data_IF_601915680845
#
_entry.id   IF_601915680845
#
_cell.length_a   1.000
_cell.length_b   1.000
_cell.length_c   1.000
_cell.angle_alpha   90.00
_cell.angle_beta   90.00
_cell.angle_gamma   90.00
#
_symmetry.space_group_name_H-M   'P 1'
#
loop_
_entity.id
_entity.type
_entity.pdbx_description
1 polymer ?
#
# COMPACT_ATOMS: atom_id res chain seq x y z
N UNK A 1 2.47 13.51 -10.67
CA UNK A 1 1.62 12.83 -9.57
C UNK A 1 1.24 11.44 -10.29
N UNK A 2 0.67 11.09 -11.04
CA UNK A 2 0.72 9.49 -11.57
C UNK A 2 2.14 8.84 -11.94
N UNK A 3 3.05 9.91 -12.11
CA UNK A 3 4.49 9.32 -12.32
C UNK A 3 5.02 9.04 -11.08
N UNK A 4 5.01 9.73 -10.07
CA UNK A 4 5.28 9.27 -8.78
C UNK A 4 4.44 8.20 -7.78
N UNK A 5 3.22 7.79 -8.31
CA UNK A 5 2.88 6.37 -8.38
C UNK A 5 3.14 5.36 -8.52
N UNK A 6 3.45 5.76 -10.19
CA UNK A 6 4.17 4.56 -10.94
C UNK A 6 5.93 4.20 -10.70
N UNK A 7 6.38 5.49 -10.43
CA UNK A 7 8.09 5.05 -9.86
C UNK A 7 7.71 4.43 -8.57
N UNK A 8 7.15 4.36 -7.37
CA UNK A 8 6.56 3.81 -5.85
C UNK A 8 6.37 1.98 -6.48
N UNK A 9 5.39 2.56 -7.26
CA UNK A 9 5.17 1.02 -7.49
C UNK A 9 6.03 -0.06 -8.15
N UNK A 10 6.71 0.83 -8.99
CA UNK A 10 8.21 -0.09 -9.57
C UNK A 10 9.17 -0.40 -8.83
N UNK A 11 9.33 0.78 -8.15
CA UNK A 11 10.90 0.68 -7.11
C UNK A 11 10.49 -0.49 -5.93
N UNK A 12 9.02 -0.20 -5.93
CA UNK A 12 8.93 -0.41 -4.17
C UNK A 12 9.55 0.31 -2.75
N UNK A 13 10.14 1.50 -2.83
CA UNK A 13 10.35 2.31 -2.05
C UNK A 13 9.04 3.13 -1.17
N UNK A 14 9.93 3.54 -0.07
CA UNK A 14 9.10 4.01 0.78
C UNK A 14 8.07 5.38 0.16
N UNK A 15 7.11 5.88 0.54
CA UNK A 15 6.43 6.84 0.00
C UNK A 15 7.04 8.27 0.44
N UNK A 16 8.01 8.14 1.60
CA UNK A 16 8.92 9.19 1.87
C UNK A 16 9.92 9.34 1.40
N UNK A 17 10.62 8.36 0.21
CA UNK A 17 11.44 8.49 -0.34
C UNK A 17 11.83 8.70 -2.09
N UNK A 18 9.50 9.22 -2.26
CA UNK A 18 9.99 9.67 -3.70
C UNK A 18 10.76 10.99 -4.08
N UNK A 19 11.28 10.61 -4.85
CA UNK A 19 11.96 12.10 -5.42
C UNK A 19 11.16 13.62 -5.58
N UNK A 20 11.78 14.71 -5.33
CA UNK A 20 11.30 15.66 -5.14
C UNK A 20 10.30 16.31 -6.99
N UNK A 21 11.14 15.54 -7.86
CA UNK A 21 10.79 15.76 -9.31
C UNK A 21 9.67 15.33 -9.64
N UNK A 22 9.01 14.67 -8.67
CA UNK A 22 7.48 14.16 -8.83
C UNK A 22 6.68 14.38 -7.93
N UNK A 23 7.31 15.35 -7.50
CA UNK A 23 6.30 16.70 -6.15
C UNK A 23 6.25 15.92 -5.01
N UNK A 24 5.16 16.42 -4.41
CA UNK A 24 4.99 16.42 -2.53
C UNK A 24 4.45 14.94 -2.67
N UNK A 25 5.09 13.69 -2.04
CA UNK A 25 4.92 12.35 -1.50
C UNK A 25 3.41 12.43 -0.89
N UNK A 26 2.85 13.41 -0.23
CA UNK A 26 2.18 13.27 0.87
C UNK A 26 0.52 13.47 -0.71
N UNK A 27 0.80 14.47 -1.53
CA UNK A 27 -0.37 15.03 -2.18
C UNK A 27 -0.67 13.46 -3.42
N UNK A 28 0.64 12.43 -3.54
CA UNK A 28 0.73 11.56 -4.29
C UNK A 28 0.06 10.23 -3.88
N UNK A 29 0.97 10.55 -2.37
CA UNK A 29 -0.05 9.43 -1.49
C UNK A 29 -1.69 9.42 -1.41
N UNK A 30 -2.29 10.60 -1.23
CA UNK A 30 -3.36 10.75 -1.05
C UNK A 30 -4.25 10.78 -2.04
N UNK A 31 -3.64 11.01 -3.33
CA UNK A 31 -4.26 10.43 -4.36
C UNK A 31 -4.35 9.22 -4.87
N UNK A 32 -3.33 8.15 -4.26
CA UNK A 32 -3.35 6.78 -4.09
C UNK A 32 -4.27 6.46 -3.47
N UNK A 33 -4.07 7.00 -2.15
CA UNK A 33 -5.20 6.25 -1.20
C UNK A 33 -6.97 6.26 -1.90
N UNK A 34 -6.94 7.60 -2.25
CA UNK A 34 -8.45 7.62 -2.87
C UNK A 34 -8.51 7.24 -3.88
N UNK A 35 -7.87 6.42 -4.74
CA UNK A 35 -8.04 6.02 -5.87
C UNK A 35 -7.97 4.40 -5.74
N UNK A 36 -7.71 3.93 -4.47
CA UNK A 36 -7.26 2.51 -3.98
C UNK A 36 -8.67 2.58 -3.80
N UNK A 37 -8.99 3.13 -3.19
CA UNK A 37 -10.85 3.36 -1.86
C UNK A 37 -11.80 3.23 -2.59
N UNK A 38 -11.91 4.26 -3.51
CA UNK A 38 -12.76 4.15 -4.72
C UNK A 38 -12.88 3.52 -5.92
N UNK A 39 -11.67 2.16 -5.97
CA UNK A 39 -11.77 0.96 -6.93
C UNK A 39 -10.64 1.58 -8.31
N UNK A 40 -10.52 2.68 -8.33
CA UNK A 40 -10.27 3.62 -9.97
C UNK A 40 -8.97 3.01 -10.29
N UNK A 41 -8.19 2.30 -8.75
CA UNK A 41 -6.81 1.75 -9.50
C UNK A 41 -6.81 -0.09 -10.10
N UNK A 42 -8.62 -0.12 -9.54
CA UNK A 42 -8.43 -1.34 -10.16
C UNK A 42 -9.23 -1.77 -11.42
N UNK A 43 -10.08 -0.74 -11.96
CA UNK A 43 -10.62 -0.19 -12.92
C UNK A 43 -9.21 -0.43 -13.96
N UNK A 44 -8.47 0.44 -13.69
CA UNK A 44 -7.06 0.98 -14.75
C UNK A 44 -6.26 -0.48 -15.14
N UNK A 45 -6.05 -1.21 -13.39
CA UNK A 45 -5.71 -2.64 -13.87
C UNK A 45 -6.21 -3.67 -14.83
N UNK A 46 -7.13 -3.88 -14.90
CA UNK A 46 -8.07 -4.70 -15.66
C UNK A 46 -8.20 -4.01 -17.26
N UNK A 47 -8.51 -2.62 -17.15
CA UNK A 47 -8.27 -2.58 -18.49
C UNK A 47 -7.31 -2.57 -19.48
N UNK A 48 -5.75 -1.74 -18.64
CA UNK A 48 -4.69 -2.74 -18.97
C UNK A 48 -4.07 -4.14 -19.21
N UNK A 49 -4.84 -4.98 -18.42
CA UNK A 49 -5.06 -6.58 -18.63
C UNK A 49 -5.71 -7.20 -19.76
N UNK A 50 -6.32 -6.64 -20.35
CA UNK A 50 -7.56 -7.09 -21.20
C UNK A 50 -6.65 -7.79 -22.84
N UNK A 51 -5.76 -6.71 -22.87
CA UNK A 51 -4.44 -6.76 -24.00
C UNK A 51 -3.35 -7.57 -23.13
N UNK A 52 -3.31 -7.61 -22.20
CA UNK A 52 -2.09 -8.38 -21.36
C UNK A 52 -1.89 -9.72 -21.82
N UNK A 53 -0.52 -9.97 -23.17
CA UNK A 53 0.15 -11.28 -23.35
C UNK A 53 0.85 -12.07 -22.25
N UNK A 54 0.06 -12.88 -21.82
CA UNK A 54 0.66 -13.86 -20.92
C UNK A 54 1.56 -14.63 -21.04
N UNK A 55 2.17 -14.02 -22.12
CA UNK A 55 4.18 -14.62 -22.42
C UNK A 55 5.03 -14.08 -21.09
N UNK A 56 5.18 -13.00 -20.35
CA UNK A 56 5.91 -12.72 -19.70
C UNK A 56 5.21 -12.35 -18.40
N UNK A 57 4.49 -13.37 -17.68
CA UNK A 57 3.90 -13.38 -16.55
C UNK A 57 5.08 -13.33 -14.91
N UNK A 58 5.61 -12.14 -15.09
CA UNK A 58 6.49 -12.09 -13.42
C UNK A 58 5.49 -12.62 -12.34
N UNK A 59 5.56 -13.52 -11.43
CA UNK A 59 4.95 -13.98 -10.31
C UNK A 59 6.22 -13.67 -9.21
N UNK A 60 6.34 -12.58 -8.74
CA UNK A 60 7.30 -12.45 -7.47
C UNK A 60 6.57 -12.74 -6.12
N UNK A 61 6.60 -13.93 -5.61
CA UNK A 61 5.94 -14.16 -4.31
C UNK A 61 7.15 -14.20 -2.92
N UNK A 62 6.49 -12.40 -2.08
CA UNK A 62 7.80 -11.96 -1.35
C UNK A 62 6.76 -12.21 0.38
N UNK A 63 7.35 -13.25 1.27
CA UNK A 63 6.81 -13.27 2.28
C UNK A 63 7.74 -12.78 3.16
N UNK A 64 7.20 -11.84 4.17
CA UNK A 64 7.39 -10.91 5.27
C UNK A 64 7.27 -11.94 6.63
N UNK A 65 8.34 -12.42 7.16
CA UNK A 65 8.30 -12.81 8.43
C UNK A 65 7.95 -11.48 9.73
N UNK A 66 6.74 -11.69 10.08
CA UNK A 66 6.28 -10.32 11.23
C UNK A 66 7.06 -10.94 12.54
N UNK A 67 7.42 -9.86 13.12
CA UNK A 67 8.19 -10.63 14.77
C UNK A 67 6.79 -10.28 15.93
N UNK A 68 6.66 -11.15 16.60
CA UNK A 68 5.70 -11.83 17.50
C UNK A 68 4.99 -10.24 18.17
N UNK A 69 5.88 -9.68 18.05
CA UNK A 69 5.56 -7.92 19.04
C UNK A 69 4.84 -6.83 17.97
N UNK A 70 4.50 -7.03 16.59
CA UNK A 70 3.86 -6.74 15.89
C UNK A 70 2.16 -6.99 16.13
N UNK A 71 1.84 -8.09 16.39
CA UNK A 71 0.71 -8.30 16.79
C UNK A 71 0.25 -7.79 17.90
N UNK A 72 -0.13 -6.42 17.67
CA UNK A 72 -1.12 -5.29 18.62
C UNK A 72 -1.58 -6.15 19.43
N UNK A 73 -0.95 -5.86 20.75
CA UNK A 73 -1.81 -6.46 21.94
C UNK A 73 -2.85 -5.51 22.24
N UNK A 74 -4.23 -6.08 22.15
CA UNK A 74 -5.63 -5.74 22.33
C UNK A 74 -5.48 -5.16 23.31
N UNK A 75 -6.22 -3.79 23.40
CA UNK A 75 -6.54 -2.67 24.60
C UNK A 75 -7.72 -3.21 24.93
N UNK A 76 -7.79 -4.67 26.25
CA UNK A 76 -8.73 -4.80 26.83
C UNK A 76 -9.09 -3.43 27.79
N UNK A 77 -10.25 -2.74 27.17
CA UNK A 77 -10.57 -1.95 28.58
C UNK A 77 -11.35 -2.44 29.87
N UNK A 78 -10.99 -1.22 30.47
CA UNK A 78 -11.16 -1.18 32.14
C UNK A 78 -12.64 -2.12 32.43
N UNK A 79 -11.77 -2.73 33.93
CA UNK A 79 -13.07 -2.53 34.60
C UNK A 79 -12.34 -3.36 36.25
N UNK A 80 -12.40 -2.14 36.55
CA UNK A 80 -11.86 -2.05 38.13
C UNK A 80 -13.03 -3.09 39.25
N UNK A 81 -11.97 -3.92 39.95
CA UNK A 81 -12.89 -4.81 40.90
C UNK A 81 -12.26 -4.76 42.41
N UNK A 82 -12.70 -4.28 43.46
CA UNK A 82 -12.39 -4.29 44.52
C UNK A 82 -11.54 -5.15 45.17
N UNK A 83 -10.21 -4.54 46.25
CA UNK A 83 -9.64 -5.76 46.61
C UNK A 83 -10.76 -5.66 48.63
N UNK A 84 -10.97 -7.05 49.10
CA UNK A 84 -11.44 -7.42 50.48
C UNK A 84 -10.40 -8.22 50.85
#
# INVERSE_FOLDING_TARGET
>A
MLDGMLWITRSGAQWRELPEAYGSWQSVYARFSKWRDDGTLKTVFHALSEDADMENLSIDSTCIKVHESANGGGKTADKAVRRT
#
